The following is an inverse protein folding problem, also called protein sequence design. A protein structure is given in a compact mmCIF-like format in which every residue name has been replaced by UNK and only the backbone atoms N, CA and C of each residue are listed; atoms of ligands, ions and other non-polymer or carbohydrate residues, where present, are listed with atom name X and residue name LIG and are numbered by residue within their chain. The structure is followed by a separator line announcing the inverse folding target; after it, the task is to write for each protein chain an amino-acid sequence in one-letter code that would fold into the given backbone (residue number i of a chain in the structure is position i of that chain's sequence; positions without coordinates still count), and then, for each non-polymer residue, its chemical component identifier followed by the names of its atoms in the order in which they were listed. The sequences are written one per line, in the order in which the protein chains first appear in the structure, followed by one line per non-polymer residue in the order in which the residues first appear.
data_IF_763105652056
#
_entry.id   IF_763105652056
#
_cell.length_a   1.000
_cell.length_b   1.000
_cell.length_c   1.000
_cell.angle_alpha   90.00
_cell.angle_beta   90.00
_cell.angle_gamma   90.00
#
_symmetry.space_group_name_H-M   'P 1'
#
loop_
_entity.id
_entity.type
_entity.pdbx_description
1 polymer ?
#
# COMPACT_ATOMS: atom_id res chain seq x y z
N UNK A 1 -19.59 8.00 -21.64
CA UNK A 1 -18.17 7.52 -20.73
C UNK A 1 -18.06 6.51 -22.26
N UNK A 2 -16.71 6.78 -22.71
CA UNK A 2 -15.63 6.18 -23.58
C UNK A 2 -15.39 4.83 -22.77
N UNK A 3 -15.79 3.74 -23.22
CA UNK A 3 -15.51 2.53 -23.23
C UNK A 3 -13.61 2.44 -23.22
N UNK A 4 -13.48 2.34 -21.62
CA UNK A 4 -11.57 2.30 -21.83
C UNK A 4 -11.54 0.91 -22.07
N UNK A 5 -10.96 0.71 -23.34
CA UNK A 5 -10.23 -0.62 -24.10
C UNK A 5 -9.13 -1.33 -22.87
N UNK A 6 -10.33 -2.34 -22.44
CA UNK A 6 -8.80 -2.78 -20.98
C UNK A 6 -7.79 -3.48 -21.75
N UNK A 7 -7.70 -3.93 -22.93
CA UNK A 7 -6.65 -4.69 -23.86
C UNK A 7 -5.45 -3.80 -24.12
N UNK A 8 -5.87 -2.37 -24.25
CA UNK A 8 -5.15 -1.56 -24.75
C UNK A 8 -4.71 -1.06 -23.51
N UNK A 9 -5.14 -0.78 -22.71
CA UNK A 9 -4.62 -0.19 -21.09
C UNK A 9 -3.44 -1.61 -20.31
N UNK A 10 -3.64 -2.90 -20.39
CA UNK A 10 -3.02 -3.85 -20.51
C UNK A 10 -1.89 -4.38 -21.33
N UNK A 11 -1.41 -3.56 -22.68
CA UNK A 11 -0.58 -3.37 -23.48
C UNK A 11 0.21 -2.64 -23.71
N UNK A 12 -0.09 -1.10 -23.13
CA UNK A 12 0.42 -0.04 -22.45
C UNK A 12 1.66 -0.54 -21.30
N UNK A 13 0.60 -1.11 -20.38
CA UNK A 13 1.22 -1.41 -18.86
C UNK A 13 2.31 -2.16 -19.14
N UNK A 14 2.25 -3.06 -19.56
CA UNK A 14 2.91 -4.37 -20.38
C UNK A 14 4.34 -3.55 -21.10
N UNK A 15 4.20 -2.57 -21.88
CA UNK A 15 5.10 -2.14 -22.91
C UNK A 15 5.85 -0.96 -22.01
N UNK A 16 5.18 -0.51 -20.83
CA UNK A 16 6.31 0.63 -19.85
C UNK A 16 6.62 -0.52 -19.18
N UNK A 17 6.39 -1.64 -18.15
CA UNK A 17 7.05 -2.72 -17.76
C UNK A 17 8.42 -3.37 -18.33
N UNK A 18 8.31 -3.32 -19.65
CA UNK A 18 9.11 -3.76 -20.87
C UNK A 18 10.59 -2.77 -20.87
N UNK A 19 9.70 -1.70 -21.08
CA UNK A 19 10.94 -0.26 -20.93
C UNK A 19 11.42 -0.24 -19.70
N UNK A 20 11.24 -0.29 -18.83
CA UNK A 20 11.91 -0.06 -17.16
C UNK A 20 13.00 -1.03 -16.83
N UNK A 21 14.15 -0.87 -16.47
CA UNK A 21 15.58 -1.34 -16.69
C UNK A 21 15.34 -2.06 -15.23
N UNK A 22 14.64 -3.03 -15.17
CA UNK A 22 14.62 -3.66 -13.45
C UNK A 22 14.73 -3.17 -12.45
N UNK A 23 14.78 -1.89 -12.57
CA UNK A 23 15.58 -1.19 -11.43
C UNK A 23 14.00 -0.30 -10.73
N UNK A 24 13.98 0.09 -9.36
CA UNK A 24 13.17 1.09 -8.97
C UNK A 24 13.31 1.05 -7.11
N UNK A 25 12.54 2.22 -6.88
CA UNK A 25 12.40 2.06 -5.58
C UNK A 25 11.79 1.44 -4.54
N UNK A 26 10.45 0.89 -5.41
CA UNK A 26 9.62 0.47 -4.43
C UNK A 26 9.07 -0.75 -5.01
N UNK A 27 8.91 -1.94 -4.27
CA UNK A 27 8.70 -3.29 -4.80
C UNK A 27 8.23 -3.45 -3.53
N UNK A 28 6.79 -4.73 -4.13
CA UNK A 28 5.76 -5.03 -3.67
C UNK A 28 5.49 -6.92 -3.45
N UNK A 29 5.06 -6.78 -2.48
CA UNK A 29 4.63 -8.37 -2.41
C UNK A 29 3.75 -8.97 -1.74
N UNK A 30 3.38 -10.46 -1.81
CA UNK A 30 2.18 -10.87 -0.88
C UNK A 30 3.01 -12.17 0.03
N UNK A 31 2.08 -12.00 0.99
CA UNK A 31 3.37 -13.07 1.88
C UNK A 31 1.63 -13.71 2.89
N UNK A 32 1.76 -15.05 2.89
CA UNK A 32 0.83 -15.99 3.31
C UNK A 32 1.14 -16.30 4.51
N UNK A 33 0.43 -16.07 5.58
CA UNK A 33 1.05 -16.80 7.23
C UNK A 33 1.15 -17.98 7.50
N UNK A 34 -0.05 -18.94 6.44
CA UNK A 34 0.35 -20.10 6.79
C UNK A 34 1.61 -20.63 6.27
N UNK A 35 2.13 -20.06 4.67
CA UNK A 35 4.04 -20.83 5.17
C UNK A 35 4.64 -19.74 5.06
N UNK A 36 4.81 -18.32 5.80
CA UNK A 36 5.53 -17.40 5.68
C UNK A 36 6.79 -18.35 6.99
N UNK A 37 7.83 -18.06 7.07
CA UNK A 37 8.40 -18.64 8.45
C UNK A 37 8.45 -17.79 9.68
N UNK A 38 7.98 -17.75 10.69
CA UNK A 38 7.37 -17.23 12.07
C UNK A 38 8.50 -15.76 12.28
N UNK A 39 9.47 -16.29 11.11
CA UNK A 39 10.34 -14.33 12.07
C UNK A 39 9.97 -13.34 10.83
N UNK A 40 8.86 -13.92 10.15
CA UNK A 40 9.39 -13.17 8.66
C UNK A 40 9.26 -11.43 8.93
N UNK A 41 8.66 -11.18 10.25
CA UNK A 41 8.19 -9.54 10.13
C UNK A 41 9.70 -8.54 10.87
N UNK A 42 10.19 -10.05 11.15
CA UNK A 42 11.75 -9.30 12.47
C UNK A 42 12.32 -9.19 11.23
N UNK A 43 12.30 -10.33 10.03
CA UNK A 43 13.54 -10.06 9.02
C UNK A 43 13.21 -8.57 8.53
N UNK A 44 11.75 -8.20 8.05
CA UNK A 44 11.43 -6.98 7.79
C UNK A 44 12.37 -5.76 8.52
N UNK A 45 12.13 -5.69 9.55
CA UNK A 45 12.42 -5.10 10.66
C UNK A 45 14.00 -4.77 10.51
N UNK A 46 14.90 -5.72 10.05
CA UNK A 46 16.54 -5.83 10.58
C UNK A 46 16.57 -5.09 9.36
N UNK A 47 16.04 -5.09 8.19
CA UNK A 47 16.37 -4.46 7.13
C UNK A 47 16.71 -2.92 7.30
N UNK A 48 15.95 -2.61 8.37
CA UNK A 48 15.84 -0.77 8.23
C UNK A 48 16.16 0.25 7.22
N UNK A 49 15.15 -0.25 6.44
CA UNK A 49 14.41 0.20 5.19
C UNK A 49 13.15 0.93 5.60
N UNK A 50 12.14 1.21 4.85
CA UNK A 50 11.00 1.46 4.94
C UNK A 50 10.12 1.07 4.47
N UNK A 51 9.10 0.06 5.10
CA UNK A 51 8.42 -0.67 5.05
C UNK A 51 7.23 -0.77 5.74
N UNK A 52 6.15 -1.16 4.74
CA UNK A 52 4.73 -0.69 5.24
C UNK A 52 4.27 -2.47 4.56
N UNK A 53 3.28 -3.03 5.88
CA UNK A 53 2.78 -4.16 5.56
C UNK A 53 1.17 -4.09 6.41
N UNK A 54 0.55 -4.39 5.55
CA UNK A 54 -0.76 -4.50 5.59
C UNK A 54 -1.32 -4.95 6.61
N UNK A 55 -2.83 -4.83 7.21
CA UNK A 55 -3.84 -5.65 7.92
C UNK A 55 -4.05 -6.66 6.76
N UNK A 56 -4.15 -8.14 7.55
CA UNK A 56 -4.40 -9.37 7.21
C UNK A 56 -5.27 -8.94 6.47
N UNK A 57 -5.44 -9.44 4.79
CA UNK A 57 -6.62 -9.63 3.89
C UNK A 57 -7.45 -11.27 4.31
N UNK A 58 -8.08 -11.32 5.29
CA UNK A 58 -9.13 -12.36 5.33
C UNK A 58 -10.34 -12.46 4.60
N UNK A 59 -10.64 -10.68 4.18
CA UNK A 59 -12.22 -10.91 3.74
C UNK A 59 -12.05 -10.25 1.93
N UNK A 60 -11.46 -11.01 1.26
CA UNK A 60 -10.97 -10.49 -0.11
C UNK A 60 -11.62 -11.92 -0.46
N UNK A 61 -12.63 -11.25 -1.81
CA UNK A 61 -13.04 -12.36 -2.84
C UNK A 61 -12.95 -11.82 -4.17
N UNK A 62 -12.32 -13.36 -4.60
CA UNK A 62 -12.05 -13.62 -5.86
C UNK A 62 -13.20 -13.17 -6.87
N UNK A 63 -13.08 -12.99 -8.24
CA UNK A 63 -14.02 -12.56 -9.30
C UNK A 63 -15.07 -13.72 -9.20
N UNK A 64 -14.46 -14.92 -9.37
CA UNK A 64 -15.32 -16.48 -9.06
C UNK A 64 -16.31 -16.21 -7.99
N UNK A 65 -16.15 -15.35 -7.35
CA UNK A 65 -16.83 -15.01 -5.92
C UNK A 65 -16.45 -16.19 -4.23
N UNK A 66 -15.61 -16.35 -4.76
CA UNK A 66 -14.89 -17.95 -3.64
C UNK A 66 -13.81 -16.68 -2.84
N UNK A 67 -14.02 -16.70 -1.59
CA UNK A 67 -13.32 -16.40 -0.44
C UNK A 67 -11.18 -15.99 -0.58
N UNK A 68 -10.65 -15.46 -0.71
CA UNK A 68 -9.12 -15.12 -1.35
C UNK A 68 -8.46 -15.97 0.05
N UNK A 69 -7.41 -16.88 -0.54
CA UNK A 69 -6.55 -17.08 0.93
C UNK A 69 -6.23 -15.77 1.72
N UNK A 70 -6.11 -16.28 3.42
CA UNK A 70 -6.06 -15.11 3.83
C UNK A 70 -4.37 -14.52 3.60
N UNK A 71 -4.13 -12.84 3.45
CA UNK A 71 -2.20 -12.76 3.08
C UNK A 71 -2.22 -11.25 3.58
N UNK A 72 -0.92 -10.59 3.57
CA UNK A 72 -0.29 -9.86 3.52
C UNK A 72 -0.02 -8.85 2.72
N UNK A 73 0.06 -7.98 2.16
CA UNK A 73 0.92 -7.06 1.21
C UNK A 73 1.69 -6.46 1.71
N UNK A 74 2.97 -6.32 1.14
CA UNK A 74 4.62 -5.73 1.99
C UNK A 74 4.97 -4.95 0.78
N UNK A 75 5.49 -3.69 0.94
CA UNK A 75 5.54 -2.46 0.26
C UNK A 75 7.07 -2.32 0.98
N UNK A 76 8.03 -2.48 0.32
CA UNK A 76 9.68 -1.77 0.51
C UNK A 76 9.50 -0.42 -0.46
N UNK A 77 10.28 0.75 -0.20
CA UNK A 77 10.36 1.86 -0.01
C UNK A 77 11.42 1.73 -0.05
N UNK A 78 12.96 2.08 -0.81
CA UNK A 78 14.09 2.82 -1.04
C UNK A 78 14.45 3.86 -1.18
N UNK A 79 15.21 4.15 -1.00
CA UNK A 79 15.73 5.98 -1.15
C UNK A 79 16.68 6.25 -2.80
N UNK A 80 17.31 4.62 -3.09
CA UNK A 80 17.73 5.02 -4.27
C UNK A 80 17.18 3.13 -4.85
N UNK A 81 17.20 3.49 -6.16
CA UNK A 81 16.71 2.50 -7.12
C UNK A 81 17.18 0.93 -6.89
N UNK A 82 16.87 0.26 -6.59
CA UNK A 82 17.73 -1.65 -6.87
C UNK A 82 17.18 -2.28 -7.64
N UNK A 83 18.58 -3.41 -7.81
CA UNK A 83 18.05 -4.30 -9.37
C UNK A 83 17.59 -5.41 -7.87
N UNK A 84 16.77 -5.83 -8.89
CA UNK A 84 15.43 -6.81 -8.19
C UNK A 84 15.93 -8.16 -7.85
N UNK A 85 16.50 -9.03 -9.28
CA UNK A 85 17.20 -10.24 -9.05
C UNK A 85 18.39 -10.39 -7.91
N UNK A 86 18.96 -9.49 -7.92
CA UNK A 86 20.47 -9.40 -6.88
C UNK A 86 19.77 -8.75 -5.45
N UNK A 87 19.54 -7.88 -5.29
CA UNK A 87 18.86 -7.23 -4.19
C UNK A 87 17.56 -7.41 -3.41
N UNK A 88 16.61 -7.66 -4.03
CA UNK A 88 15.36 -7.80 -3.83
C UNK A 88 14.60 -8.94 -3.78
N UNK A 89 15.20 -9.95 -4.62
CA UNK A 89 14.43 -11.69 -4.69
C UNK A 89 14.76 -11.98 -3.01
N UNK A 90 16.35 -12.47 -2.66
CA UNK A 90 16.79 -12.60 -1.61
C UNK A 90 15.86 -12.18 -0.43
N UNK A 91 15.65 -11.18 -0.17
CA UNK A 91 14.70 -10.28 0.71
C UNK A 91 13.46 -11.11 0.64
N UNK A 92 12.57 -11.06 -0.47
CA UNK A 92 11.85 -12.07 -0.93
C UNK A 92 11.86 -13.24 -0.49
N UNK A 93 12.75 -14.20 -0.68
CA UNK A 93 12.72 -15.42 -0.49
C UNK A 93 12.92 -15.73 1.48
N UNK A 94 13.55 -14.75 1.89
CA UNK A 94 13.70 -15.23 3.43
C UNK A 94 12.56 -14.96 4.37
N UNK A 95 11.56 -13.85 3.20
CA UNK A 95 10.34 -13.93 4.18
C UNK A 95 9.09 -14.84 3.59
N UNK A 96 9.17 -15.31 2.69
CA UNK A 96 8.55 -16.78 2.01
C UNK A 96 7.35 -16.05 1.29
N UNK A 97 7.54 -14.76 0.58
CA UNK A 97 6.67 -13.85 0.17
C UNK A 97 6.78 -14.48 -1.80
N UNK A 98 5.36 -13.96 -2.31
CA UNK A 98 4.76 -14.85 -3.23
C UNK A 98 4.70 -14.24 -4.49
N UNK A 99 5.03 -13.90 -5.38
CA UNK A 99 4.92 -13.10 -6.63
C UNK A 99 5.88 -11.58 -5.84
N UNK A 100 6.10 -10.99 -7.46
CA UNK A 100 6.35 -9.50 -7.28
C UNK A 100 5.74 -8.59 -7.97
N UNK A 101 6.25 -7.41 -7.41
CA UNK A 101 5.36 -5.75 -8.26
C UNK A 101 6.28 -4.45 -8.18
N UNK A 102 6.66 -4.03 -9.59
CA UNK A 102 7.60 -2.81 -9.27
C UNK A 102 6.66 -1.74 -9.10
N UNK A 103 6.31 -1.27 -8.29
CA UNK A 103 5.53 -0.46 -7.72
C UNK A 103 6.07 1.07 -8.06
N UNK A 104 5.30 1.72 -9.06
CA UNK A 104 5.68 2.68 -10.16
C UNK A 104 4.64 4.26 -8.90
N UNK A 105 4.02 4.17 -8.06
CA UNK A 105 3.39 4.93 -7.28
C UNK A 105 3.54 4.38 -5.74
N UNK A 106 4.26 4.77 -5.04
CA UNK A 106 4.34 4.14 -3.66
C UNK A 106 2.93 4.77 -2.89
N UNK A 107 2.65 5.94 -2.79
CA UNK A 107 1.25 6.68 -2.77
C UNK A 107 -0.24 5.39 -2.90
N UNK A 108 0.05 5.37 -4.22
CA UNK A 108 -1.04 4.80 -4.90
C UNK A 108 -1.23 2.97 -4.46
N UNK A 109 -0.42 2.18 -4.01
CA UNK A 109 -0.11 1.27 -3.55
C UNK A 109 -0.28 0.95 -1.49
N UNK A 110 0.41 2.16 -1.41
CA UNK A 110 0.17 2.41 0.28
C UNK A 110 -1.39 2.63 0.61
N UNK A 111 -2.06 2.86 -0.19
CA UNK A 111 -3.61 3.02 -0.11
C UNK A 111 -4.34 2.28 -0.55
N UNK A 112 -3.70 1.38 -1.29
CA UNK A 112 -4.09 -0.28 -1.86
C UNK A 112 -4.06 -0.90 -0.45
N UNK A 113 -3.47 -0.81 0.25
CA UNK A 113 -3.05 -1.76 1.60
C UNK A 113 -4.28 -1.82 2.77
N UNK A 114 -5.03 -1.16 2.17
CA UNK A 114 -6.47 -0.93 3.15
C UNK A 114 -7.31 -0.73 1.98
N UNK A 115 -7.61 -0.89 0.72
CA UNK A 115 -8.14 -0.72 -0.15
C UNK A 115 -8.86 1.11 -0.40
N UNK A 116 -8.23 1.92 -0.33
CA UNK A 116 -8.67 3.33 0.25
C UNK A 116 -9.45 3.46 -0.91
N UNK A 117 -9.07 3.40 -2.06
CA UNK A 117 -9.72 3.89 -3.29
C UNK A 117 -10.33 2.44 -4.10
N UNK A 118 -11.21 1.78 -3.52
CA UNK A 118 -11.40 0.54 -3.90
C UNK A 118 -12.62 0.27 -2.92
N UNK A 119 -14.00 1.10 -2.99
CA UNK A 119 -15.07 1.02 -2.22
C UNK A 119 -15.41 -0.50 -2.67
N UNK A 120 -15.56 -0.66 -3.25
CA UNK A 120 -16.19 -2.38 -3.80
C UNK A 120 -15.28 -3.28 -3.22
N UNK A 121 -14.28 -3.48 -2.62
CA UNK A 121 -13.35 -4.31 -1.62
C UNK A 121 -14.06 -3.96 -0.18
N UNK A 122 -13.21 -5.35 0.08
CA UNK A 122 -13.29 -5.28 1.73
C UNK A 122 -12.77 -4.41 1.98
N UNK A 123 -12.74 -3.08 3.13
CA UNK A 123 -12.53 -2.37 4.09
C UNK A 123 -11.32 -3.10 4.97
N UNK A 124 -10.12 -2.50 5.11
CA UNK A 124 -9.73 -2.31 6.13
C UNK A 124 -8.59 -1.47 6.95
N UNK A 125 -8.40 -1.39 8.20
CA UNK A 125 -8.36 -0.23 9.09
C UNK A 125 -6.55 0.26 9.15
N UNK A 126 -6.39 1.43 8.67
CA UNK A 126 -5.16 2.07 8.52
C UNK A 126 -4.72 2.04 9.51
N UNK A 127 -4.89 1.84 10.76
CA UNK A 127 -4.58 2.05 12.44
C UNK A 127 -3.50 0.55 12.64
N UNK A 128 -4.32 -0.35 11.45
CA UNK A 128 -3.13 -1.98 12.02
C UNK A 128 -2.36 -2.32 10.71
N UNK A 129 -1.91 -0.97 9.81
CA UNK A 129 -1.27 -1.11 9.38
C UNK A 129 0.29 -1.40 10.01
N UNK A 130 1.32 -2.10 9.84
CA UNK A 130 2.43 -2.24 10.24
C UNK A 130 3.74 -1.36 9.50
N UNK A 131 4.51 -0.19 10.06
CA UNK A 131 5.11 0.50 9.39
C UNK A 131 6.51 0.78 10.25
N UNK A 132 7.55 0.29 9.61
CA UNK A 132 8.75 -0.72 10.01
C UNK A 132 9.53 0.64 8.97
N UNK A 133 11.30 1.14 9.91
CA UNK A 133 12.01 1.99 9.27
C UNK A 133 11.98 3.08 8.69
N UNK A 134 11.05 3.76 9.66
CA UNK A 134 10.48 5.43 9.67
C UNK A 134 9.34 5.13 8.26
N UNK A 135 8.69 4.42 7.78
CA UNK A 135 7.87 4.72 7.24
C UNK A 135 6.79 5.34 7.85
N UNK A 136 5.88 6.03 6.97
CA UNK A 136 5.03 6.91 7.55
C UNK A 136 3.54 6.54 6.70
N UNK A 137 2.80 6.20 6.92
CA UNK A 137 1.86 5.26 6.47
C UNK A 137 0.66 7.05 5.88
N UNK A 138 0.37 7.73 7.03
CA UNK A 138 -0.32 8.76 6.67
C UNK A 138 -0.10 9.53 6.09
N UNK A 139 1.31 10.05 6.18
CA UNK A 139 1.88 10.87 5.37
C UNK A 139 2.12 10.31 4.11
N UNK A 140 2.38 9.42 3.66
CA UNK A 140 2.19 8.51 2.12
C UNK A 140 1.27 8.55 1.50
N UNK A 141 -0.21 8.14 2.34
CA UNK A 141 -1.36 8.05 1.83
C UNK A 141 -2.11 9.30 2.13
N UNK A 142 -1.66 10.14 2.44
CA UNK A 142 -2.66 12.04 2.58
C UNK A 142 -2.41 12.34 0.90
N UNK A 143 -3.71 13.11 0.42
CA UNK A 143 -3.97 13.47 -0.67
C UNK A 143 -4.78 14.72 -0.47
N UNK A 144 -4.20 15.89 -1.16
CA UNK A 144 -4.66 17.38 -1.00
C UNK A 144 -6.05 17.67 -1.23
N UNK A 145 -6.84 16.22 -1.77
CA UNK A 145 -8.22 16.48 -1.49
C UNK A 145 -8.52 16.60 0.07
N UNK A 146 -8.23 15.49 1.16
CA UNK A 146 -8.16 15.02 2.30
C UNK A 146 -8.12 16.80 2.90
N UNK A 147 -6.90 17.39 2.69
CA UNK A 147 -6.93 18.38 3.78
C UNK A 147 -8.12 19.64 3.48
N UNK A 148 -8.37 19.82 2.02
CA UNK A 148 -9.96 20.68 2.16
C UNK A 148 -10.60 19.57 2.73
N UNK A 149 -11.48 18.50 2.82
CA UNK A 149 -11.89 18.03 3.66
C UNK A 149 -12.08 18.30 5.28
N UNK A 150 -11.20 17.68 5.22
CA UNK A 150 -10.42 18.09 6.86
C UNK A 150 -10.94 19.79 7.58
N UNK A 151 -10.89 20.30 6.36
CA UNK A 151 -10.84 21.60 6.96
C UNK A 151 -12.28 22.12 6.96
N UNK A 152 -13.41 21.56 5.78
CA UNK A 152 -14.67 21.91 5.96
C UNK A 152 -15.13 21.11 7.29
N UNK A 153 -14.83 19.98 7.97
CA UNK A 153 -14.97 19.19 8.72
C UNK A 153 -14.68 20.37 10.39
N UNK A 154 -13.68 20.56 10.22
CA UNK A 154 -13.22 21.69 11.05
C UNK A 154 -14.02 22.51 11.62
N UNK A 155 -14.69 23.43 9.87
CA UNK A 155 -15.18 24.75 10.33
C UNK A 155 -16.70 24.27 10.38
N UNK A 156 -17.04 22.90 10.07
CA UNK A 156 -18.91 22.59 10.42
C UNK A 156 -18.67 22.48 12.01
N UNK A 157 -17.73 21.64 12.27
CA UNK A 157 -17.52 21.58 13.81
C UNK A 157 -17.44 22.93 14.62
N UNK A 158 -16.92 23.66 14.45
CA UNK A 158 -17.03 25.33 14.99
C UNK A 158 -17.94 26.04 14.96
N UNK A 159 -18.85 25.98 13.85
CA UNK A 159 -19.94 26.62 13.54
C UNK A 159 -21.30 25.70 13.99
N UNK A 160 -21.28 24.52 14.44
CA UNK A 160 -22.18 23.79 15.34
C UNK A 160 -21.97 23.97 16.66
N UNK A 161 -20.69 24.24 16.95
CA UNK A 161 -20.51 24.66 18.34
C UNK A 161 -20.04 26.11 19.06
N UNK A 162 -20.55 26.82 17.85
CA UNK A 162 -20.63 28.42 18.02
C UNK A 162 -19.03 29.44 18.76
N UNK A 163 -18.10 28.33 18.34
CA UNK A 163 -16.80 28.73 18.86
C UNK A 163 -16.32 29.71 17.62
N UNK A 164 -16.06 31.59 18.42
CA UNK A 164 -15.59 32.57 18.13
C UNK A 164 -14.47 32.69 18.40
N UNK A 165 -13.78 31.92 19.29
CA UNK A 165 -12.88 32.35 19.71
C UNK A 165 -11.26 31.28 19.77
N UNK A 166 -9.78 31.71 19.69
CA UNK A 166 -9.15 30.25 19.70
C UNK A 166 -9.11 29.82 21.07
N UNK A 167 -8.99 30.58 21.88
CA UNK A 167 -8.84 30.98 23.28
C UNK A 167 -10.34 29.63 23.88
N UNK A 168 -11.46 29.57 23.09
CA UNK A 168 -12.68 28.99 24.16
C UNK A 168 -12.33 26.99 23.72
N UNK A 169 -11.24 26.93 23.32
CA UNK A 169 -10.94 25.40 23.65
C UNK A 169 -10.57 24.92 24.80
#
# INVERSE_FOLDING_TARGET
MPYKDKDKEKESKARYEAKRSGRTRNFATVVYPESAPEDWINKLEELHVSVLVSPLHDKDINPSGEPKKPHYHVLLMFESPKDFETQIQPIFDSIGAVGRELVNSARGYARYLCHLDNPEKAQYSPVEVRQMGGADYYGITQLPTDDVRLISEIMDFIEANEIFSFFEF
#
